data_IF_460608805817
#
_entry.id   IF_460608805817
#
_cell.length_a   1.000
_cell.length_b   1.000
_cell.length_c   1.000
_cell.angle_alpha   90.00
_cell.angle_beta   90.00
_cell.angle_gamma   90.00
#
_symmetry.space_group_name_H-M   'P 1'
#
loop_
_entity.id
_entity.type
_entity.pdbx_description
1 polymer ?
#
# COMPACT_ATOMS: atom_id res chain seq x y z
N UNK A 1 -12.37 -4.75 -39.86
CA UNK A 1 -13.39 -4.88 -37.89
C UNK A 1 -12.42 -5.74 -37.09
N UNK A 2 -12.03 -7.04 -37.14
CA UNK A 2 -11.70 -7.67 -36.26
C UNK A 2 -10.19 -7.16 -35.70
N UNK A 3 -9.48 -7.16 -36.52
CA UNK A 3 -8.10 -6.66 -36.46
C UNK A 3 -8.27 -4.93 -35.76
N UNK A 4 -8.89 -4.51 -35.46
CA UNK A 4 -9.26 -3.00 -35.24
C UNK A 4 -9.76 -3.60 -33.88
N UNK A 5 -10.90 -4.35 -33.47
CA UNK A 5 -11.41 -4.81 -32.17
C UNK A 5 -10.23 -5.43 -31.45
N UNK A 6 -9.49 -6.26 -32.16
CA UNK A 6 -8.77 -7.34 -31.14
C UNK A 6 -7.13 -5.64 -30.55
N UNK A 7 -6.45 -5.38 -31.82
CA UNK A 7 -5.71 -4.75 -31.42
C UNK A 7 -6.26 -3.12 -30.10
N UNK A 8 -7.47 -2.65 -30.23
CA UNK A 8 -8.33 -1.59 -29.25
C UNK A 8 -7.97 -2.67 -28.14
N UNK A 9 -8.93 -4.38 -27.76
CA UNK A 9 -8.57 -5.18 -26.94
C UNK A 9 -7.37 -5.24 -26.41
N UNK A 10 -6.63 -5.37 -26.75
CA UNK A 10 -5.46 -5.70 -26.23
C UNK A 10 -4.20 -4.50 -25.68
N UNK A 11 -4.67 -3.70 -26.25
CA UNK A 11 -3.88 -2.27 -25.63
C UNK A 11 -5.07 -1.40 -24.65
N UNK A 12 -5.79 -1.18 -25.04
CA UNK A 12 -6.67 -0.27 -24.09
C UNK A 12 -7.57 -1.30 -22.71
N UNK A 13 -7.52 -2.69 -22.92
CA UNK A 13 -7.88 -3.22 -22.31
C UNK A 13 -7.15 -4.54 -21.02
N UNK A 14 -6.13 -5.32 -22.44
CA UNK A 14 -5.44 -6.81 -21.79
C UNK A 14 -3.93 -5.79 -21.24
N UNK A 15 -3.15 -4.86 -21.96
CA UNK A 15 -2.15 -4.63 -20.91
C UNK A 15 -2.56 -3.41 -19.71
N UNK A 16 -3.47 -2.91 -19.93
CA UNK A 16 -3.38 -2.08 -18.16
C UNK A 16 -4.32 -3.47 -17.13
N UNK A 17 -4.67 -4.27 -17.46
CA UNK A 17 -5.25 -5.26 -16.83
C UNK A 17 -4.17 -6.05 -16.39
N UNK A 18 -3.29 -6.42 -17.59
CA UNK A 18 -1.75 -7.11 -16.73
C UNK A 18 -0.93 -6.26 -16.12
N UNK A 19 -1.06 -4.97 -16.51
CA UNK A 19 -0.06 -3.73 -15.89
C UNK A 19 -0.73 -3.99 -14.25
N UNK A 20 -2.02 -4.05 -13.40
CA UNK A 20 -3.00 -3.77 -12.95
C UNK A 20 -2.90 -5.03 -11.74
N UNK A 21 -2.45 -6.38 -12.50
CA UNK A 21 -1.90 -7.39 -11.95
C UNK A 21 -0.93 -7.17 -11.44
N UNK A 22 0.25 -7.08 -12.22
CA UNK A 22 1.62 -6.83 -11.58
C UNK A 22 1.85 -5.93 -10.65
N UNK A 23 1.61 -4.90 -10.61
CA UNK A 23 1.26 -4.16 -9.21
C UNK A 23 0.44 -4.74 -8.33
N UNK A 24 -0.73 -5.55 -8.63
CA UNK A 24 -1.39 -6.31 -7.36
C UNK A 24 -0.23 -7.27 -6.57
N UNK A 25 0.48 -8.30 -7.44
CA UNK A 25 1.15 -9.16 -7.25
C UNK A 25 2.61 -8.63 -6.51
N UNK A 26 2.64 -7.59 -6.76
CA UNK A 26 4.01 -7.01 -5.71
C UNK A 26 3.68 -6.22 -4.74
N UNK A 27 2.34 -5.74 -4.42
CA UNK A 27 2.22 -5.22 -3.39
C UNK A 27 1.57 -6.42 -2.34
N UNK A 28 0.94 -7.68 -3.03
CA UNK A 28 0.96 -8.91 -2.04
C UNK A 28 2.20 -8.98 -1.91
N UNK A 29 3.19 -9.18 -2.61
CA UNK A 29 4.14 -9.87 -2.05
C UNK A 29 5.50 -8.69 -1.03
N UNK A 30 5.28 -7.57 -1.25
CA UNK A 30 5.59 -6.47 0.25
C UNK A 30 4.82 -7.25 1.06
N UNK A 31 3.40 -7.44 1.13
CA UNK A 31 2.57 -7.02 2.20
C UNK A 31 2.81 -8.45 3.07
N UNK A 32 2.93 -9.42 2.07
CA UNK A 32 3.25 -10.89 3.33
C UNK A 32 4.68 -10.94 3.84
N UNK A 33 5.41 -10.26 3.57
CA UNK A 33 7.04 -10.47 3.63
C UNK A 33 7.21 -9.21 4.77
N UNK A 34 6.88 -7.66 4.94
CA UNK A 34 6.28 -7.39 6.24
C UNK A 34 4.86 -7.99 7.38
N UNK A 35 4.59 -8.29 7.05
CA UNK A 35 3.78 -9.15 7.84
C UNK A 35 4.41 -10.42 8.84
N UNK A 36 5.12 -11.27 7.77
CA UNK A 36 5.81 -12.33 8.44
C UNK A 36 6.61 -11.49 9.45
N UNK A 37 7.67 -10.90 8.51
CA UNK A 37 8.84 -9.98 9.50
C UNK A 37 8.53 -9.46 10.80
N UNK A 38 7.11 -8.74 10.96
CA UNK A 38 6.76 -7.71 11.60
C UNK A 38 6.53 -8.34 12.99
N UNK A 39 6.16 -10.17 13.03
CA UNK A 39 6.46 -10.72 13.85
C UNK A 39 7.84 -11.59 14.46
N UNK A 40 8.82 -11.60 13.76
CA UNK A 40 10.22 -11.62 13.37
C UNK A 40 10.79 -10.87 15.09
N UNK A 41 11.50 -11.25 15.57
CA UNK A 41 12.36 -10.91 16.99
C UNK A 41 13.18 -9.71 16.40
N UNK A 42 13.43 -8.42 17.71
CA UNK A 42 13.82 -7.90 17.00
C UNK A 42 15.43 -8.30 17.10
N UNK A 43 16.51 -7.43 16.26
CA UNK A 43 17.95 -7.85 16.20
C UNK A 43 18.40 -6.62 17.35
N UNK A 44 18.67 -7.23 18.50
CA UNK A 44 19.62 -6.60 19.44
C UNK A 44 21.09 -6.83 19.46
N UNK A 45 21.67 -6.40 20.80
CA UNK A 45 23.32 -6.52 20.47
C UNK A 45 22.62 -7.89 21.81
N UNK A 46 21.55 -8.21 22.24
CA UNK A 46 21.94 -9.70 22.63
C UNK A 46 21.39 -10.77 21.64
N UNK A 47 20.65 -10.49 21.42
CA UNK A 47 20.16 -11.72 20.15
C UNK A 47 21.35 -11.33 19.19
N UNK A 48 21.93 -10.76 19.15
CA UNK A 48 23.70 -10.47 17.79
C UNK A 48 24.59 -11.63 18.56
N UNK A 49 24.52 -11.75 19.35
CA UNK A 49 25.81 -12.77 20.74
C UNK A 49 25.03 -14.34 20.41
N UNK A 50 23.63 -14.50 20.45
CA UNK A 50 23.11 -15.60 20.05
C UNK A 50 22.82 -16.31 18.35
N UNK A 51 23.62 -15.48 17.76
CA UNK A 51 22.87 -15.74 16.36
C UNK A 51 23.97 -17.05 15.93
N UNK A 52 23.58 -18.50 15.35
CA UNK A 52 24.28 -18.95 14.18
C UNK A 52 24.37 -18.54 13.00
N UNK A 53 25.57 -19.29 12.34
CA UNK A 53 25.59 -19.29 11.20
C UNK A 53 24.43 -19.50 9.85
N UNK A 54 23.92 -20.37 10.77
CA UNK A 54 22.50 -20.73 9.82
C UNK A 54 21.41 -19.62 9.38
N UNK A 55 21.44 -18.49 10.29
CA UNK A 55 20.66 -17.56 10.60
C UNK A 55 19.22 -17.63 10.66
N UNK A 56 18.54 -16.72 10.75
CA UNK A 56 17.22 -16.81 11.30
C UNK A 56 16.37 -15.01 10.95
N UNK A 57 15.16 -15.42 10.84
CA UNK A 57 14.69 -13.80 10.63
C UNK A 57 14.44 -13.10 11.21
N UNK A 58 14.99 -12.20 11.39
CA UNK A 58 14.93 -10.61 12.22
C UNK A 58 14.44 -9.20 11.92
N UNK A 59 13.79 -8.83 12.56
CA UNK A 59 14.09 -7.36 12.12
C UNK A 59 14.74 -6.43 13.10
N UNK A 60 14.99 -5.40 12.04
CA UNK A 60 15.75 -4.16 12.67
C UNK A 60 15.49 -2.86 12.35
N UNK A 61 15.41 -1.67 13.61
CA UNK A 61 15.03 -0.27 14.00
C UNK A 61 16.45 0.61 13.70
N UNK A 62 16.58 1.37 13.11
CA UNK A 62 17.85 2.02 13.64
C UNK A 62 17.85 3.12 12.63
N UNK A 63 18.94 3.73 12.04
CA UNK A 63 18.95 5.26 11.35
C UNK A 63 19.86 4.83 10.40
N UNK A 64 20.25 5.19 9.19
CA UNK A 64 20.50 5.39 7.68
C UNK A 64 21.73 5.72 8.11
N UNK A 65 23.06 4.63 8.59
CA UNK A 65 24.95 5.45 8.64
C UNK A 65 24.93 6.26 7.17
N UNK A 66 25.46 4.86 6.46
CA UNK A 66 26.30 4.98 5.43
C UNK A 66 26.06 3.72 4.45
N UNK A 67 26.93 4.00 3.14
CA UNK A 67 26.75 2.50 2.15
C UNK A 67 27.97 2.67 1.50
N UNK A 68 28.53 1.70 1.95
CA UNK A 68 29.54 1.19 1.14
C UNK A 68 29.64 0.44 -0.26
N UNK A 69 30.75 0.90 -1.00
CA UNK A 69 30.76 0.11 -2.29
C UNK A 69 29.40 -0.01 -3.00
N UNK A 70 28.54 0.67 -2.82
CA UNK A 70 27.03 1.22 -3.25
C UNK A 70 26.20 -0.52 -2.80
N UNK A 71 26.74 -1.51 -2.39
CA UNK A 71 26.19 -2.91 -1.92
C UNK A 71 25.99 -3.04 -0.83
N UNK A 72 26.74 -2.36 0.60
CA UNK A 72 26.23 -3.01 1.71
C UNK A 72 25.81 -1.26 2.20
N UNK A 73 24.61 -0.95 2.89
CA UNK A 73 23.93 -0.01 3.87
C UNK A 73 24.47 -0.44 5.57
N UNK A 74 24.87 0.55 5.65
CA UNK A 74 25.17 0.23 7.29
C UNK A 74 23.88 1.01 8.01
N UNK A 75 23.42 0.17 8.73
CA UNK A 75 22.32 0.91 9.82
C UNK A 75 23.07 1.05 11.06
N UNK A 76 22.27 1.53 12.28
CA UNK A 76 22.93 2.05 13.15
C UNK A 76 21.73 1.94 14.03
N UNK A 77 21.42 1.11 15.29
CA UNK A 77 20.74 1.61 16.27
C UNK A 77 21.74 1.89 17.68
N UNK A 78 20.59 2.35 19.03
CA UNK A 78 21.47 2.69 20.15
C UNK A 78 23.01 1.65 20.61
N UNK A 79 22.63 0.77 20.37
CA UNK A 79 23.63 -0.70 20.41
C UNK A 79 24.34 -0.99 19.94
N UNK A 80 23.54 -1.23 18.29
CA UNK A 80 23.93 -2.16 17.65
C UNK A 80 24.28 -1.72 16.35
N UNK A 81 25.59 -1.92 15.11
CA UNK A 81 25.47 -1.51 13.96
C UNK A 81 25.62 -2.74 13.15
N UNK A 82 24.55 -2.81 11.89
CA UNK A 82 24.62 -4.08 11.44
C UNK A 82 24.74 -3.51 9.86
N UNK A 83 25.64 -4.30 8.88
CA UNK A 83 25.55 -4.47 7.47
C UNK A 83 24.64 -5.27 6.53
N UNK A 84 24.00 -4.67 6.20
CA UNK A 84 22.64 -4.85 4.94
C UNK A 84 22.91 -5.10 3.14
N UNK A 85 23.48 -5.93 3.03
CA UNK A 85 23.77 -6.38 1.59
C UNK A 85 22.55 -6.01 0.67
N UNK A 86 22.49 -5.06 0.03
CA UNK A 86 21.25 -4.38 -0.84
C UNK A 86 21.33 -5.22 -2.25
N UNK A 87 21.89 -6.06 -2.86
CA UNK A 87 22.36 -6.67 -4.12
C UNK A 87 20.73 -7.17 -4.78
N UNK A 88 20.15 -7.96 -3.60
CA UNK A 88 19.08 -8.56 -3.63
C UNK A 88 17.48 -7.95 -3.15
N UNK A 89 17.65 -6.70 -1.94
CA UNK A 89 17.01 -5.97 -0.69
C UNK A 89 15.63 -5.78 -1.87
N UNK A 90 14.39 -6.03 -1.35
CA UNK A 90 13.40 -5.38 -2.10
C UNK A 90 13.24 -3.71 -1.17
N UNK A 91 13.53 -2.65 -1.72
CA UNK A 91 13.71 -0.86 -1.10
C UNK A 91 12.38 -0.67 -1.24
N UNK A 92 11.91 0.00 -0.03
CA UNK A 92 10.73 0.78 -0.40
C UNK A 92 10.74 2.18 0.36
N UNK A 93 10.48 3.25 0.09
CA UNK A 93 10.30 4.64 0.60
C UNK A 93 9.33 5.12 1.29
N UNK A 94 8.91 5.19 2.16
CA UNK A 94 7.63 5.52 2.89
C UNK A 94 7.79 7.16 2.67
N UNK A 95 6.62 7.51 2.02
CA UNK A 95 6.26 9.10 2.31
C UNK A 95 6.61 9.53 3.58
N UNK A 96 7.41 10.99 3.99
CA UNK A 96 6.75 11.76 4.86
C UNK A 96 5.99 11.86 5.63
N UNK A 97 5.66 11.84 7.03
CA UNK A 97 4.62 12.06 7.61
C UNK A 97 3.99 13.54 7.48
N UNK A 98 2.91 13.73 7.50
CA UNK A 98 2.28 15.01 7.88
C UNK A 98 2.87 15.46 8.88
N UNK A 99 3.55 16.60 9.17
CA UNK A 99 4.07 16.75 10.52
C UNK A 99 2.74 17.79 10.73
N UNK A 100 2.50 18.22 12.11
CA UNK A 100 1.72 19.32 12.63
C UNK A 100 2.75 20.42 13.09
N UNK A 101 1.99 21.69 12.82
CA UNK A 101 2.89 23.12 13.23
C UNK A 101 3.38 22.74 14.68
N UNK A 102 2.92 21.82 15.46
CA UNK A 102 3.17 21.54 16.96
C UNK A 102 4.36 20.08 16.86
N UNK A 103 5.39 19.75 15.72
CA UNK A 103 6.38 19.16 16.10
C UNK A 103 5.75 17.51 16.08
N UNK A 104 4.24 17.45 16.14
CA UNK A 104 3.72 16.20 16.18
C UNK A 104 3.55 15.77 15.03
N UNK A 105 3.39 14.24 15.00
CA UNK A 105 3.05 13.40 14.01
C UNK A 105 1.20 13.95 13.69
N UNK A 106 0.91 14.40 12.72
CA UNK A 106 -0.51 14.47 12.39
C UNK A 106 -0.74 13.10 12.69
N UNK A 107 -2.47 12.94 13.23
CA UNK A 107 -2.98 11.46 12.83
C UNK A 107 -4.21 12.08 11.38
N UNK A 108 -3.45 12.44 10.80
CA UNK A 108 -4.07 13.16 9.58
C UNK A 108 -4.46 11.90 8.42
N UNK A 109 -5.73 11.26 8.67
CA UNK A 109 -5.65 10.82 7.66
C UNK A 109 -5.94 10.85 6.35
N UNK A 110 -4.88 11.65 6.01
CA UNK A 110 -5.39 12.20 4.46
C UNK A 110 -5.02 10.42 3.49
N UNK A 111 -5.95 10.27 2.73
CA UNK A 111 -6.15 8.95 2.25
C UNK A 111 -5.03 9.10 0.63
N UNK A 112 -4.98 10.60 0.58
CA UNK A 112 -3.98 11.20 -0.50
C UNK A 112 -2.84 10.97 -0.33
N UNK A 113 -2.09 10.36 0.29
CA UNK A 113 -0.71 10.22 0.30
C UNK A 113 -0.33 9.16 -0.78
N UNK A 114 0.99 9.37 -1.50
CA UNK A 114 1.38 8.48 -2.07
C UNK A 114 1.67 7.23 -1.29
N UNK A 115 2.02 6.13 -2.57
CA UNK A 115 2.11 4.96 -2.04
C UNK A 115 3.77 4.61 -1.80
N UNK A 116 4.03 3.59 -0.73
CA UNK A 116 5.63 3.56 -1.16
C UNK A 116 6.22 3.08 -2.43
N UNK A 117 7.13 4.06 -2.65
CA UNK A 117 8.07 4.09 -3.79
C UNK A 117 9.02 2.86 -3.54
N UNK A 118 8.99 1.45 -4.49
CA UNK A 118 9.87 0.66 -4.86
C UNK A 118 11.07 1.53 -5.44
N UNK A 119 12.39 1.62 -4.82
CA UNK A 119 13.51 2.20 -5.62
C UNK A 119 14.64 1.34 -5.82
N UNK A 120 15.49 1.44 -6.59
CA UNK A 120 16.86 0.73 -7.08
C UNK A 120 17.70 0.95 -5.85
N UNK A 121 18.38 0.17 -5.31
CA UNK A 121 19.78 0.21 -4.75
C UNK A 121 20.39 1.57 -5.33
N UNK A 122 20.86 1.76 -6.49
CA UNK A 122 21.16 2.91 -6.35
C UNK A 122 20.70 4.09 -6.32
N UNK A 123 20.04 4.24 -6.26
CA UNK A 123 19.34 5.81 -5.56
C UNK A 123 19.11 6.15 -4.03
N UNK A 124 19.46 4.44 -3.73
CA UNK A 124 19.66 4.78 -2.02
C UNK A 124 21.01 5.56 -1.16
N UNK A 125 22.05 5.64 -2.77
CA UNK A 125 23.40 6.44 -2.20
C UNK A 125 22.52 7.80 -1.69
N UNK A 126 21.81 8.65 -2.49
CA UNK A 126 22.04 9.75 -2.58
C UNK A 126 20.69 10.14 -1.25
N UNK A 127 20.56 9.64 -0.40
CA UNK A 127 20.02 9.00 0.64
C UNK A 127 20.57 10.29 1.43
N UNK A 128 19.86 11.52 2.26
CA UNK A 128 20.77 12.21 3.45
C UNK A 128 20.93 11.27 4.57
N UNK A 129 22.05 11.53 5.05
CA UNK A 129 22.17 11.11 6.16
C UNK A 129 20.93 11.15 7.91
N UNK A 130 20.77 10.48 8.20
CA UNK A 130 20.05 10.47 9.66
C UNK A 130 18.50 10.14 9.09
N UNK A 131 18.23 9.12 7.78
CA UNK A 131 17.22 8.68 7.39
C UNK A 131 16.92 7.75 8.69
N UNK A 132 15.77 7.33 9.01
CA UNK A 132 15.07 5.90 9.78
C UNK A 132 15.12 4.87 8.68
N UNK A 133 15.54 3.73 9.02
CA UNK A 133 15.10 2.51 8.22
C UNK A 133 14.93 0.95 9.16
N UNK A 134 13.73 0.29 8.21
CA UNK A 134 13.37 -0.87 8.69
C UNK A 134 14.07 -2.19 8.22
N UNK A 135 14.95 -2.34 8.50
CA UNK A 135 15.45 -3.84 8.09
C UNK A 135 14.79 -4.81 8.43
N UNK A 136 14.07 -6.33 7.39
CA UNK A 136 13.20 -7.73 7.98
C UNK A 136 14.12 -8.22 6.92
N UNK A 137 14.85 -9.56 7.57
CA UNK A 137 15.06 -10.45 6.66
C UNK A 137 16.36 -11.38 7.58
N UNK A 138 16.97 -12.57 6.95
CA UNK A 138 17.53 -13.35 7.66
C UNK A 138 19.11 -12.84 8.24
N UNK A 139 19.21 -12.49 9.47
CA UNK A 139 20.34 -12.52 9.86
C UNK A 139 21.59 -13.52 10.03
N UNK A 140 22.57 -13.09 9.82
CA UNK A 140 23.59 -14.55 10.23
C UNK A 140 25.02 -13.26 10.68
N UNK A 141 25.56 -14.50 11.29
CA UNK A 141 27.11 -14.02 12.05
C UNK A 141 28.00 -14.56 11.12
N UNK A 142 28.48 -13.88 10.69
CA UNK A 142 29.53 -13.48 9.24
C UNK A 142 30.96 -13.50 10.18
N UNK A 143 31.73 -14.09 10.27
CA UNK A 143 33.39 -14.16 10.95
C UNK A 143 33.13 -13.34 12.51
N UNK A 144 32.30 -13.35 13.16
CA UNK A 144 31.87 -12.02 14.66
C UNK A 144 31.37 -11.13 14.06
N UNK A 145 30.70 -10.85 12.69
CA UNK A 145 29.92 -9.96 12.19
C UNK A 145 28.28 -10.46 12.05
N UNK A 146 27.45 -9.87 12.71
CA UNK A 146 25.91 -10.06 12.23
C UNK A 146 26.05 -8.98 11.19
N UNK A 147 25.41 -9.91 10.17
CA UNK A 147 24.85 -9.09 8.67
C UNK A 147 23.38 -9.86 8.18
N UNK A 148 23.03 -8.79 7.86
CA UNK A 148 21.72 -8.84 7.03
C UNK A 148 21.79 -9.62 5.10
N UNK A 149 21.99 -10.64 5.07
CA UNK A 149 22.52 -11.11 3.50
C UNK A 149 20.61 -11.67 2.95
N UNK A 150 20.98 -11.61 1.97
CA UNK A 150 19.54 -12.50 0.91
C UNK A 150 20.44 -13.11 0.05
N UNK A 151 20.52 -14.18 1.12
CA UNK A 151 20.97 -16.08 0.45
C UNK A 151 20.09 -16.46 0.23
N UNK A 152 19.83 -16.99 -1.01
CA UNK A 152 18.68 -18.01 -1.04
C UNK A 152 17.30 -17.15 -1.73
N UNK A 153 16.19 -17.88 -1.50
CA UNK A 153 14.56 -17.17 -1.74
C UNK A 153 14.10 -15.91 -1.50
N UNK A 154 14.43 -15.65 -0.15
CA UNK A 154 14.07 -14.27 0.48
C UNK A 154 14.53 -13.47 0.47
N UNK A 155 13.89 -12.15 0.33
CA UNK A 155 14.42 -10.85 -0.47
C UNK A 155 14.70 -10.41 1.41
N UNK A 156 15.32 -9.53 1.57
CA UNK A 156 15.89 -8.57 2.23
C UNK A 156 14.28 -7.44 2.32
N UNK A 157 13.85 -6.81 3.80
CA UNK A 157 13.08 -5.86 3.22
C UNK A 157 13.43 -4.90 4.01
N UNK A 158 13.33 -3.79 3.04
CA UNK A 158 14.53 -2.36 3.28
C UNK A 158 13.28 -1.04 3.33
N UNK A 159 12.92 -0.61 4.33
CA UNK A 159 11.73 0.27 4.39
C UNK A 159 12.45 2.06 5.22
N UNK A 160 12.62 2.30 4.23
CA UNK A 160 13.40 4.39 4.36
C UNK A 160 12.13 5.09 4.95
N UNK A 161 12.09 5.76 5.84
CA UNK A 161 10.69 6.60 6.28
C UNK A 161 11.59 7.25 7.34
N UNK A 162 10.75 8.42 7.27
CA UNK A 162 10.63 9.47 8.21
C UNK A 162 9.80 9.48 9.11
N UNK A 163 9.81 9.95 10.38
CA UNK A 163 8.89 10.27 11.54
C UNK A 163 9.51 8.85 12.77
N UNK A 164 7.94 8.82 13.58
CA UNK A 164 8.08 7.75 14.63
C UNK A 164 7.95 6.20 14.16
N UNK A 165 8.60 5.52 14.75
CA UNK A 165 8.74 4.23 14.40
C UNK A 165 7.45 3.19 14.88
N UNK A 166 6.95 4.03 15.54
CA UNK A 166 5.68 3.02 15.57
C UNK A 166 4.29 3.24 14.53
N UNK A 167 4.64 4.73 14.02
CA UNK A 167 3.77 4.56 13.31
C UNK A 167 4.06 4.51 11.70
N UNK A 168 5.17 3.82 11.48
CA UNK A 168 5.54 2.94 10.98
C UNK A 168 4.92 1.83 10.46
N UNK A 169 4.47 0.74 10.83
CA UNK A 169 3.24 -0.13 10.29
C UNK A 169 1.67 0.30 9.62
N UNK A 170 1.49 1.60 10.50
CA UNK A 170 0.40 1.71 10.23
C UNK A 170 0.00 2.41 8.78
N UNK A 171 1.29 3.41 8.79
CA UNK A 171 1.57 4.54 7.39
C UNK A 171 1.59 3.48 6.62
N UNK A 172 2.51 2.32 6.98
CA UNK A 172 2.91 1.42 5.64
C UNK A 172 1.78 0.74 4.79
N UNK A 173 0.85 0.13 6.01
CA UNK A 173 -0.37 -0.27 5.55
C UNK A 173 -1.30 1.00 4.81
N UNK A 174 -1.43 1.57 5.40
CA UNK A 174 -2.45 3.05 4.72
C UNK A 174 -1.62 3.31 3.02
N UNK A 175 -0.43 3.78 2.95
CA UNK A 175 0.11 4.23 1.78
C UNK A 175 0.32 3.27 1.32
N UNK A 176 0.11 1.53 1.77
CA UNK A 176 0.48 0.26 0.88
C UNK A 176 -0.62 0.32 -0.16
N UNK A 177 -1.65 0.97 -0.63
CA UNK A 177 -2.95 0.93 -1.31
C UNK A 177 -2.33 2.16 -2.72
N UNK A 178 -2.05 1.83 -3.47
CA UNK A 178 -1.79 2.17 -4.84
C UNK A 178 -3.40 3.07 -5.22
N UNK A 179 -3.08 4.78 -5.22
CA UNK A 179 -4.30 5.55 -5.82
C UNK A 179 -5.37 4.41 -6.54
N UNK A 180 -4.96 4.29 -7.57
CA UNK A 180 -5.11 3.39 -9.22
C UNK A 180 -4.74 2.19 -9.53
N UNK A 181 -4.45 1.34 -9.18
CA UNK A 181 -4.08 0.28 -9.72
C UNK A 181 -4.01 -0.23 -11.27
N UNK A 182 -5.37 0.51 -12.31
CA UNK A 182 -5.42 0.42 -13.01
C UNK A 182 -4.81 1.57 -14.28
N UNK A 183 -4.35 2.63 -13.31
CA UNK A 183 -3.55 3.98 -13.80
C UNK A 183 -1.76 3.25 -13.47
N UNK A 184 -1.15 2.65 -13.83
CA UNK A 184 0.09 2.43 -13.80
C UNK A 184 1.03 2.70 -14.99
N UNK A 185 2.35 2.87 -15.11
CA UNK A 185 2.88 3.28 -16.17
C UNK A 185 2.91 2.68 -17.07
N UNK A 186 2.09 1.12 -17.29
CA UNK A 186 2.03 0.59 -18.57
C UNK A 186 0.85 1.06 -19.27
N UNK A 187 -0.01 2.05 -18.45
CA UNK A 187 -1.22 2.57 -18.89
C UNK A 187 -1.21 3.22 -20.09
N UNK A 188 -0.11 4.01 -19.86
CA UNK A 188 0.51 5.28 -20.05
C UNK A 188 1.19 5.12 -21.57
N UNK A 189 1.93 4.27 -21.77
CA UNK A 189 2.63 3.61 -22.62
C UNK A 189 1.65 2.90 -23.76
N UNK A 190 0.28 2.00 -23.04
CA UNK A 190 -0.82 1.34 -23.41
C UNK A 190 -1.76 2.36 -24.52
N UNK A 191 -1.96 3.98 -23.63
CA UNK A 191 -3.08 4.74 -24.63
C UNK A 191 -2.05 5.17 -25.84
N UNK A 192 -0.64 5.19 -25.35
CA UNK A 192 -0.19 5.97 -26.98
C UNK A 192 0.27 5.01 -27.61
N UNK A 193 0.53 3.88 -27.33
CA UNK A 193 0.87 2.97 -28.61
C UNK A 193 -0.69 2.65 -29.08
N UNK A 194 -1.58 2.20 -28.18
CA UNK A 194 -2.65 1.72 -29.22
C UNK A 194 -3.38 2.74 -29.91
N UNK A 195 -3.68 4.13 -29.38
CA UNK A 195 -4.00 5.21 -30.24
C UNK A 195 -3.05 5.57 -31.61
N UNK A 196 -2.00 5.50 -31.27
CA UNK A 196 -1.31 5.75 -32.47
C UNK A 196 -1.05 4.44 -33.57
N UNK A 197 -1.27 3.15 -33.04
CA UNK A 197 -1.33 2.09 -34.08
C UNK A 197 -3.32 1.72 -34.70
N UNK A 198 -4.16 2.59 -34.10
CA UNK A 198 -5.33 2.13 -34.24
C UNK A 198 -5.17 3.65 -35.54
N UNK A 199 -4.65 5.22 -35.30
CA UNK A 199 -4.47 5.67 -36.47
C UNK A 199 -3.92 5.60 -37.99
N UNK A 200 -2.40 4.25 -37.53
CA UNK A 200 -2.19 3.63 -38.43
C UNK A 200 -2.75 2.43 -39.04
N UNK A 201 -3.66 2.39 -38.66
CA UNK A 201 -4.52 1.00 -39.62
C UNK A 201 -5.69 2.14 -40.14
N UNK A 202 -6.09 3.12 -39.80
CA UNK A 202 -7.05 4.08 -39.91
C UNK A 202 -6.36 4.45 -41.23
N UNK A 203 -5.51 4.74 -41.43
CA UNK A 203 -4.64 5.46 -42.88
C UNK A 203 -4.38 4.44 -43.79
N UNK A 204 -4.15 3.31 -43.14
CA UNK A 204 -3.27 2.18 -44.62
C UNK A 204 -5.21 1.58 -45.23
N UNK A 205 -6.13 1.44 -44.00
CA UNK A 205 -7.73 1.16 -44.16
C UNK A 205 -8.24 1.92 -45.41
N UNK A 206 -8.27 3.19 -45.06
CA UNK A 206 -8.58 4.48 -45.83
C UNK A 206 -8.27 4.64 -47.17
N UNK A 207 -6.85 3.79 -47.88
CA UNK A 207 -6.80 3.56 -48.95
C UNK A 207 -7.53 2.75 -49.70
N UNK A 208 -8.21 1.61 -49.38
CA UNK A 208 -9.27 0.81 -49.75
C UNK A 208 -10.40 1.30 -49.49
N UNK A 209 -11.20 1.30 -50.50
CA UNK A 209 -13.18 1.22 -50.08
C UNK A 209 -13.28 0.20 -49.87
N UNK A 210 -13.28 -0.65 -49.88
CA UNK A 210 -13.76 -2.07 -49.57
C UNK A 210 -13.49 -1.79 -47.60
N UNK A 211 -13.03 -0.92 -47.54
CA UNK A 211 -12.13 -1.33 -45.56
C UNK A 211 -12.97 -0.03 -45.17
N UNK A 212 -13.54 0.78 -46.09
CA UNK A 212 -14.23 2.23 -45.15
C UNK A 212 -14.35 2.15 -43.83
N UNK A 213 -15.64 1.38 -43.83
CA UNK A 213 -16.19 1.14 -42.54
C UNK A 213 -15.10 0.63 -40.98
N UNK A 214 -13.65 -0.25 -41.65
CA UNK A 214 -13.54 -0.61 -40.78
C UNK A 214 -11.98 0.65 -40.48
N UNK A 215 -11.74 1.72 -41.32
CA UNK A 215 -10.84 2.45 -41.64
C UNK A 215 -11.48 3.61 -40.78
N UNK A 216 -12.84 3.73 -40.73
CA UNK A 216 -13.55 5.02 -39.69
C UNK A 216 -13.66 4.21 -37.93
N UNK A 217 -13.96 3.04 -37.79
CA UNK A 217 -14.21 2.33 -36.85
C UNK A 217 -12.63 2.09 -35.60
N UNK A 218 -11.54 1.81 -36.88
CA UNK A 218 -9.99 2.17 -36.30
C UNK A 218 -9.94 3.39 -35.53
N UNK A 219 -10.60 4.53 -36.47
CA UNK A 219 -10.17 5.88 -36.00
C UNK A 219 -10.95 6.77 -34.95
N UNK A 220 -12.54 6.05 -34.96
CA UNK A 220 -13.05 5.90 -33.25
C UNK A 220 -12.03 5.54 -32.22
N UNK A 221 -11.87 3.97 -32.51
CA UNK A 221 -10.80 3.39 -31.72
C UNK A 221 -9.71 4.27 -30.89
N UNK A 222 -8.95 5.02 -31.95
CA UNK A 222 -7.74 5.80 -31.49
C UNK A 222 -8.29 6.98 -30.29
N UNK A 223 -9.84 6.75 -30.26
CA UNK A 223 -10.41 8.23 -29.17
C UNK A 223 -10.84 7.59 -28.38
N UNK A 224 -10.72 6.13 -28.20
CA UNK A 224 -11.41 5.25 -26.84
C UNK A 224 -10.92 5.87 -25.36
N UNK A 225 -9.74 6.25 -25.65
CA UNK A 225 -9.33 7.04 -24.22
C UNK A 225 -9.64 8.07 -23.60
N UNK A 226 -10.03 8.90 -24.62
CA UNK A 226 -10.35 10.49 -24.18
C UNK A 226 -12.10 10.36 -24.25
N UNK A 227 -12.85 9.38 -24.21
CA UNK A 227 -13.87 8.80 -23.73
C UNK A 227 -14.24 9.46 -22.46
N UNK A 228 -13.54 8.75 -21.36
CA UNK A 228 -14.06 9.05 -20.21
C UNK A 228 -14.12 10.91 -19.62
N UNK A 229 -12.85 11.60 -20.75
CA UNK A 229 -12.91 12.66 -20.23
C UNK A 229 -14.21 13.67 -21.14
N UNK A 230 -14.88 13.49 -22.17
CA UNK A 230 -16.19 14.15 -22.69
C UNK A 230 -17.35 13.79 -21.88
N UNK A 231 -18.23 15.13 -21.69
CA UNK A 231 -19.33 15.05 -21.14
C UNK A 231 -20.20 14.20 -21.80
N UNK A 232 -21.11 13.46 -21.19
CA UNK A 232 -21.35 13.20 -19.77
C UNK A 232 -20.18 12.57 -19.23
N UNK A 233 -19.38 11.69 -19.85
CA UNK A 233 -18.44 10.77 -18.98
C UNK A 233 -17.18 11.17 -17.81
N UNK A 234 -17.16 12.50 -18.67
CA UNK A 234 -16.41 13.28 -17.39
C UNK A 234 -17.00 13.44 -16.20
N UNK A 235 -18.42 13.75 -15.72
CA UNK A 235 -19.06 13.99 -14.73
C UNK A 235 -18.94 11.93 -14.06
N UNK A 236 -19.36 11.32 -14.67
CA UNK A 236 -19.51 9.55 -14.73
C UNK A 236 -17.80 8.91 -13.95
N UNK A 237 -16.99 9.78 -14.64
CA UNK A 237 -15.53 9.93 -13.94
C UNK A 237 -15.29 10.35 -12.43
N UNK A 238 -15.54 11.38 -12.32
CA UNK A 238 -15.79 12.11 -11.44
C UNK A 238 -16.42 11.42 -10.18
N UNK A 239 -17.75 10.64 -10.18
CA UNK A 239 -18.52 9.56 -9.30
C UNK A 239 -17.64 8.57 -9.39
N UNK A 240 -16.86 7.65 -10.28
CA UNK A 240 -16.10 6.63 -10.07
C UNK A 240 -14.87 7.21 -8.82
N UNK A 241 -14.04 7.90 -9.72
CA UNK A 241 -13.35 8.36 -8.48
C UNK A 241 -13.66 8.53 -7.48
N UNK A 242 -14.91 9.08 -6.79
CA UNK A 242 -15.03 9.74 -5.68
C UNK A 242 -15.46 8.21 -4.79
N UNK A 243 -16.47 7.14 -5.83
CA UNK A 243 -16.49 6.03 -5.18
C UNK A 243 -15.56 4.85 -4.87
N UNK A 244 -14.24 4.94 -5.94
CA UNK A 244 -12.88 4.35 -5.76
C UNK A 244 -12.16 4.89 -4.48
N UNK A 245 -12.18 6.29 -4.15
CA UNK A 245 -11.48 6.40 -2.95
C UNK A 245 -11.93 5.96 -1.29
N UNK A 246 -13.12 6.29 -1.49
CA UNK A 246 -14.28 5.52 -0.94
C UNK A 246 -13.72 4.11 -0.48
N UNK A 247 -14.10 3.41 -1.25
CA UNK A 247 -13.70 1.82 -1.68
C UNK A 247 -12.55 1.68 -0.52
N UNK A 248 -11.80 2.36 -1.38
CA UNK A 248 -10.09 2.40 -0.56
C UNK A 248 -9.65 2.12 0.98
N UNK A 249 -10.78 3.47 1.04
CA UNK A 249 -10.57 3.58 2.59
C UNK A 249 -11.10 2.55 3.36
N UNK A 250 -11.96 2.17 3.06
CA UNK A 250 -12.63 1.33 3.35
C UNK A 250 -12.17 -0.17 3.77
N UNK A 251 -11.13 -0.27 2.55
CA UNK A 251 -10.14 -1.41 2.53
C UNK A 251 -9.19 -0.97 3.61
N UNK A 252 -8.62 -0.22 3.59
CA UNK A 252 -7.31 0.85 4.49
C UNK A 252 -7.81 0.34 5.86
N UNK A 253 -9.40 0.87 6.23
CA UNK A 253 -9.51 0.53 7.89
C UNK A 253 -9.93 -0.79 8.42
N UNK A 254 -10.48 -1.81 7.28
CA UNK A 254 -10.64 -3.26 7.43
C UNK A 254 -8.95 -3.88 7.70
N UNK A 255 -8.04 -3.49 7.13
CA UNK A 255 -6.62 -4.20 7.26
C UNK A 255 -5.84 -3.00 8.72
N UNK A 256 -6.33 -2.18 8.95
CA UNK A 256 -5.29 -1.31 10.35
C UNK A 256 -6.57 -2.37 11.40
N UNK A 257 -8.03 -2.35 11.41
CA UNK A 257 -8.13 -2.75 12.73
C UNK A 257 -8.00 -4.27 12.91
N UNK A 258 -7.58 -4.85 11.55
CA UNK A 258 -6.94 -6.18 11.66
C UNK A 258 -5.44 -6.33 12.29
N UNK A 259 -5.15 -5.32 12.32
CA UNK A 259 -3.49 -5.47 12.42
C UNK A 259 -3.68 -5.79 13.98
N UNK A 260 -3.88 -5.68 14.88
CA UNK A 260 -3.87 -5.97 16.47
C UNK A 260 -4.09 -7.42 16.67
N UNK A 261 -5.29 -7.97 15.91
CA UNK A 261 -5.29 -9.34 16.26
C UNK A 261 -4.39 -10.28 16.03
N UNK A 262 -3.02 -9.99 14.84
CA UNK A 262 -2.68 -10.68 14.14
C UNK A 262 -1.31 -11.47 15.13
N UNK A 263 -0.95 -10.61 16.61
CA UNK A 263 -0.12 -11.19 17.48
C UNK A 263 -0.82 -12.06 18.31
N UNK A 264 -2.45 -11.76 18.13
CA UNK A 264 -3.09 -12.53 19.33
C UNK A 264 -3.69 -13.76 18.80
N UNK A 265 -3.41 -14.25 17.92
CA UNK A 265 -4.17 -15.12 16.87
C UNK A 265 -5.21 -16.22 17.76
N UNK A 266 -6.13 -14.84 18.21
CA UNK A 266 -7.81 -15.18 18.64
C UNK A 266 -7.77 -15.46 20.10
N UNK A 267 -6.66 -15.20 20.89
CA UNK A 267 -6.49 -15.46 22.47
C UNK A 267 -6.53 -13.52 22.41
N UNK A 268 -6.91 -13.18 24.06
CA UNK A 268 -7.23 -12.30 24.96
C UNK A 268 -5.62 -11.21 24.92
N UNK A 269 -4.45 -12.41 25.12
CA UNK A 269 -3.03 -12.21 25.33
C UNK A 269 -2.39 -13.08 24.66
N UNK A 270 -1.10 -12.28 24.33
CA UNK A 270 0.04 -13.32 24.46
C UNK A 270 1.37 -12.80 24.76
N UNK A 271 2.75 -13.21 24.25
CA UNK A 271 4.04 -12.57 24.78
C UNK A 271 4.43 -12.21 23.46
N UNK A 272 4.66 -11.17 23.35
CA UNK A 272 5.69 -10.51 22.57
C UNK A 272 7.17 -10.88 22.75
N UNK A 273 7.77 -10.45 20.75
CA UNK A 273 9.16 -11.76 21.29
C UNK A 273 9.97 -10.95 21.78
N UNK A 274 10.00 -9.36 22.16
CA UNK A 274 10.59 -9.02 23.82
C UNK A 274 10.31 -9.57 25.22
N UNK A 275 9.19 -10.34 25.27
CA UNK A 275 9.07 -11.06 26.43
C UNK A 275 7.77 -10.64 26.78
N UNK A 276 7.73 -9.00 26.66
CA UNK A 276 6.20 -8.05 27.06
C UNK A 276 4.71 -8.90 26.81
N UNK A 277 3.79 -8.96 27.72
CA UNK A 277 2.29 -9.35 27.68
C UNK A 277 1.56 -8.30 26.64
N UNK A 278 1.30 -8.85 25.81
CA UNK A 278 0.59 -7.94 24.81
C UNK A 278 -1.19 -8.64 24.46
N UNK A 279 -2.21 -7.68 24.77
CA UNK A 279 -3.07 -7.47 24.74
C UNK A 279 -3.92 -6.60 24.97
N UNK A 280 -5.73 -6.70 24.78
CA UNK A 280 -6.78 -5.45 25.24
C UNK A 280 -7.16 -5.89 26.50
N UNK A 281 -8.14 -4.82 26.65
CA UNK A 281 -8.90 -4.43 27.45
C UNK A 281 -9.92 -3.78 26.99
N UNK A 282 -11.18 -3.59 27.59
CA UNK A 282 -12.95 -2.83 27.26
C UNK A 282 -12.20 -1.33 27.66
N UNK A 283 -12.21 -0.95 27.24
CA UNK A 283 -12.78 0.94 27.56
C UNK A 283 -14.17 1.01 27.83
N UNK A 284 -14.57 1.10 28.87
CA UNK A 284 -16.11 1.28 29.54
C UNK A 284 -16.78 2.37 28.29
N UNK A 285 -17.89 2.88 28.24
CA UNK A 285 -18.70 3.43 27.26
C UNK A 285 -18.50 5.09 27.43
N UNK A 286 -17.82 5.41 29.04
CA UNK A 286 -17.67 6.86 29.27
C UNK A 286 -16.34 7.35 28.69
N UNK A 287 -15.51 6.53 28.32
CA UNK A 287 -14.11 6.90 27.58
C UNK A 287 -13.57 6.39 26.61
N UNK A 288 -14.94 7.32 25.85
CA UNK A 288 -13.74 7.26 24.00
C UNK A 288 -12.63 8.00 24.33
N UNK A 289 -11.12 7.20 23.96
CA UNK A 289 -9.75 7.72 24.30
C UNK A 289 -10.37 9.20 23.36
N UNK A 290 -9.90 10.52 24.08
CA UNK A 290 -9.57 11.34 23.33
C UNK A 290 -8.36 11.49 22.37
N UNK A 291 -8.00 12.09 21.52
CA UNK A 291 -7.11 12.10 20.94
C UNK A 291 -5.37 12.94 21.70
N UNK A 292 -6.04 13.33 22.46
CA UNK A 292 -5.24 13.89 23.87
C UNK A 292 -4.62 12.60 24.81
N UNK A 293 -4.97 11.73 25.13
CA UNK A 293 -4.50 10.56 26.15
C UNK A 293 -3.35 9.75 25.43
N UNK A 294 -3.22 10.51 24.07
CA UNK A 294 -1.79 9.51 23.27
C UNK A 294 -2.09 7.85 22.52
N UNK A 295 -3.23 7.71 22.99
CA UNK A 295 -3.54 6.13 22.20
C UNK A 295 -4.61 7.10 20.78
N UNK A 296 -3.88 6.15 19.82
CA UNK A 296 -4.28 6.17 18.58
C UNK A 296 -5.37 5.92 18.38
N UNK A 297 -6.69 6.14 17.35
CA UNK A 297 -7.76 5.29 17.19
C UNK A 297 -7.94 4.80 16.00
N UNK A 298 -8.32 3.79 16.17
CA UNK A 298 -8.42 3.31 14.99
C UNK A 298 -10.05 2.35 14.35
N UNK A 299 -10.46 2.98 13.66
CA UNK A 299 -9.95 3.47 12.03
C UNK A 299 -9.83 5.14 12.92
N UNK A 300 -9.18 5.76 12.02
CA UNK A 300 -8.94 7.59 12.71
C UNK A 300 -10.61 7.71 11.80
N UNK A 301 -11.10 9.16 12.84
CA UNK A 301 -12.64 9.80 12.62
C UNK A 301 -13.88 8.64 12.81
N UNK A 302 -13.34 7.84 13.65
CA UNK A 302 -14.40 6.90 13.92
C UNK A 302 -14.85 7.92 15.04
N UNK A 303 -16.43 7.98 15.32
CA UNK A 303 -16.96 8.48 16.64
C UNK A 303 -16.81 8.31 17.60
N UNK A 304 -15.90 9.09 18.29
CA UNK A 304 -16.45 8.82 19.91
C UNK A 304 -17.43 8.35 20.59
N UNK A 305 -18.40 9.16 20.23
CA UNK A 305 -20.07 9.44 20.46
C UNK A 305 -20.78 7.83 19.94
N UNK A 306 -20.07 7.02 19.02
CA UNK A 306 -21.33 5.92 18.81
C UNK A 306 -21.18 4.77 19.97
N UNK A 307 -21.90 4.75 20.67
CA UNK A 307 -22.36 3.33 21.54
C UNK A 307 -21.43 1.84 21.25
N UNK A 308 -20.46 1.88 21.13
CA UNK A 308 -19.60 1.07 20.70
C UNK A 308 -18.73 0.52 21.32
N UNK A 309 -18.63 -0.54 22.45
CA UNK A 309 -17.90 -0.89 23.15
C UNK A 309 -16.33 -0.55 22.71
N UNK A 310 -15.42 -0.33 23.41
CA UNK A 310 -13.83 0.63 22.88
C UNK A 310 -12.93 -0.70 23.27
N UNK A 311 -12.22 -1.29 22.81
CA UNK A 311 -10.80 -2.02 22.84
C UNK A 311 -9.93 -1.43 22.96
N UNK A 312 -9.26 -1.25 24.05
CA UNK A 312 -7.63 -0.83 23.70
C UNK A 312 -6.49 -1.54 23.96
N UNK A 313 -5.51 -1.63 22.50
CA UNK A 313 -4.81 -2.88 22.29
C UNK A 313 -3.33 -2.17 22.62
N UNK A 314 -2.48 -3.40 23.58
CA UNK A 314 -1.08 -2.65 23.82
C UNK A 314 -0.41 -3.79 24.78
N UNK A 315 0.76 -3.45 25.39
CA UNK A 315 0.86 -4.00 26.80
C UNK A 315 0.60 -4.17 27.57
N UNK A 316 0.09 -4.87 28.49
CA UNK A 316 -0.51 -4.83 29.37
C UNK A 316 0.32 -5.43 30.78
N UNK A 317 0.32 -4.13 31.75
CA UNK A 317 1.03 -4.31 32.78
C UNK A 317 0.78 -5.62 33.92
N UNK A 318 1.35 -5.71 34.87
CA UNK A 318 0.80 -6.55 36.25
C UNK A 318 -0.09 -6.45 37.02
N UNK A 319 -0.42 -4.92 36.63
CA UNK A 319 -1.47 -4.19 37.44
C UNK A 319 -2.65 -4.22 36.30
N UNK A 320 -2.58 -4.73 35.37
CA UNK A 320 -3.93 -4.79 34.57
C UNK A 320 -4.22 -3.60 33.40
N UNK A 321 -2.94 -3.04 33.71
CA UNK A 321 -3.30 -1.46 32.71
C UNK A 321 -2.56 -1.84 31.18
N UNK A 322 -3.21 -1.25 30.43
CA UNK A 322 -2.48 -0.99 29.11
C UNK A 322 -1.51 0.61 28.34
N UNK A 323 -0.68 -0.08 28.14
CA UNK A 323 0.59 0.88 27.93
C UNK A 323 0.62 0.75 26.47
N UNK A 324 1.43 1.62 25.92
CA UNK A 324 2.36 1.63 24.59
C UNK A 324 3.40 0.30 24.52
N UNK A 325 3.11 -0.58 23.63
CA UNK A 325 4.59 -1.44 23.62
C UNK A 325 5.56 -0.90 23.37
N UNK A 326 7.01 -1.44 24.01
CA UNK A 326 8.40 -1.21 23.92
C UNK A 326 8.36 -1.92 22.30
N UNK A 327 7.83 -2.58 21.68
CA UNK A 327 7.99 -3.16 20.33
C UNK A 327 7.27 -2.12 19.34
N UNK A 328 8.28 -1.40 18.60
CA UNK A 328 7.36 -0.41 17.59
C UNK A 328 6.65 -1.50 16.15
N UNK A 329 6.47 -2.82 16.27
CA UNK A 329 6.03 -3.33 15.46
C UNK A 329 4.13 -3.97 16.31
N UNK A 330 4.55 -3.21 17.24
CA UNK A 330 3.07 -4.27 18.07
C UNK A 330 2.61 -2.52 18.10
N UNK A 331 0.91 -3.00 18.37
CA UNK A 331 -0.05 -1.72 17.59
C UNK A 331 -0.15 -1.57 19.10
N UNK A 332 -0.08 -0.27 19.27
CA UNK A 332 -0.83 0.80 20.92
C UNK A 332 -1.93 1.41 19.51
N UNK A 333 -3.00 0.71 19.95
CA UNK A 333 -4.30 1.53 19.03
C UNK A 333 -5.67 1.44 20.34
N UNK A 334 -6.57 1.86 20.14
CA UNK A 334 -7.97 2.03 20.53
C UNK A 334 -8.96 1.30 19.33
N UNK A 335 -9.92 0.65 19.45
CA UNK A 335 -10.64 0.21 18.55
C UNK A 335 -12.46 0.09 18.86
N UNK A 336 -12.80 0.74 17.90
CA UNK A 336 -14.58 0.57 18.53
C UNK A 336 -15.24 -0.40 17.88
N UNK A 337 -15.13 -1.71 19.00
CA UNK A 337 -15.86 -2.97 18.94
C UNK A 337 -14.96 -4.03 18.80
N UNK A 338 -15.31 -4.89 18.00
CA UNK A 338 -15.10 -6.32 17.87
C UNK A 338 -13.89 -5.32 16.34
N UNK A 339 -12.54 -6.17 16.46
CA UNK A 339 -12.07 -5.41 15.32
C UNK A 339 -12.85 -6.74 14.01
N UNK A 340 -13.03 -7.60 13.97
CA UNK A 340 -13.28 -9.08 13.11
C UNK A 340 -14.87 -8.82 12.83
N UNK A 341 -15.58 -8.16 13.73
CA UNK A 341 -16.78 -7.85 13.18
C UNK A 341 -16.50 -6.51 12.11
N UNK A 342 -16.06 -5.33 12.55
CA UNK A 342 -15.44 -4.31 11.90
C UNK A 342 -15.25 -4.76 10.55
N UNK A 343 -14.07 -5.38 10.50
CA UNK A 343 -13.27 -5.49 9.37
C UNK A 343 -14.23 -6.63 8.38
N UNK A 344 -15.21 -6.90 8.42
CA UNK A 344 -16.45 -7.57 7.82
C UNK A 344 -16.82 -6.75 7.22
N UNK A 345 -17.36 -5.64 8.16
CA UNK A 345 -18.33 -4.50 7.66
C UNK A 345 -17.93 -3.69 6.63
N UNK A 346 -16.26 -3.56 7.30
CA UNK A 346 -16.10 -2.51 5.56
C UNK A 346 -15.12 -3.42 4.31
N UNK A 347 -15.36 -4.68 4.92
CA UNK A 347 -15.10 -5.80 3.37
C UNK A 347 -16.16 -5.13 2.71
N UNK A 348 -17.52 -5.42 3.29
CA UNK A 348 -18.76 -5.21 2.64
C UNK A 348 -18.86 -4.05 1.63
N UNK A 349 -18.76 -2.96 2.50
CA UNK A 349 -18.79 -1.77 2.61
C UNK A 349 -17.65 -0.84 1.26
N UNK A 350 -16.38 -1.60 1.10
CA UNK A 350 -15.35 -1.60 -0.07
C UNK A 350 -15.65 -2.24 -0.99
N UNK A 351 -16.39 -3.62 -1.18
CA UNK A 351 -16.92 -3.93 -2.41
C UNK A 351 -18.27 -3.55 -3.13
N UNK A 352 -18.66 -2.91 -2.23
CA UNK A 352 -20.24 -2.28 -2.82
C UNK A 352 -19.60 -0.97 -3.59
N UNK A 353 -18.57 -0.10 -2.91
CA UNK A 353 -18.06 1.37 -3.56
C UNK A 353 -17.43 0.64 -4.58
N UNK A 354 -16.57 -0.35 -4.89
CA UNK A 354 -15.87 -0.47 -5.73
C UNK A 354 -16.46 -1.07 -7.09
N UNK A 355 -18.21 -2.18 -6.98
CA UNK A 355 -19.01 -2.33 -7.96
C UNK A 355 -19.59 -0.84 -8.21
N UNK A 356 -19.71 0.05 -7.49
CA UNK A 356 -20.47 1.09 -7.89
C UNK A 356 -19.65 2.12 -8.58
N UNK A 357 -18.17 1.95 -8.44
CA UNK A 357 -17.01 2.87 -9.06
C UNK A 357 -17.48 2.40 -10.45
N UNK A 358 -17.11 0.42 -10.67
CA UNK A 358 -16.77 0.53 -12.06
C UNK A 358 -18.17 0.45 -12.80
N UNK A 359 -19.61 0.66 -12.04
CA UNK A 359 -20.51 1.05 -12.70
C UNK A 359 -20.79 1.97 -13.17
N UNK A 360 -20.25 3.08 -12.57
CA UNK A 360 -20.17 4.84 -13.44
C UNK A 360 -19.36 4.55 -14.04
N UNK A 361 -18.29 4.25 -14.15
CA UNK A 361 -16.85 4.36 -15.32
C UNK A 361 -17.84 3.65 -16.64
N UNK A 362 -18.54 2.24 -16.41
CA UNK A 362 -18.98 1.84 -17.57
C UNK A 362 -20.26 2.33 -18.56
N UNK A 363 -20.77 3.22 -17.14
CA UNK A 363 -22.08 3.88 -17.75
C UNK A 363 -21.86 5.03 -18.43
N UNK A 364 -20.15 5.88 -17.83
CA UNK A 364 -19.99 6.75 -18.52
C UNK A 364 -19.24 6.68 -19.91
N UNK A 365 -18.79 5.50 -20.13
CA UNK A 365 -18.04 5.07 -21.67
C UNK A 365 -19.68 4.62 -22.17
N UNK A 366 -20.24 3.75 -22.03
CA UNK A 366 -21.35 3.96 -22.75
C UNK A 366 -22.26 5.19 -23.60
N UNK A 367 -22.63 5.93 -22.43
CA UNK A 367 -23.38 7.21 -22.39
C UNK A 367 -22.10 7.68 -23.66
N UNK A 368 -20.97 8.16 -23.53
CA UNK A 368 -20.58 8.67 -24.79
C UNK A 368 -20.65 8.00 -26.01
N UNK A 369 -20.02 6.34 -25.50
CA UNK A 369 -20.11 5.90 -27.10
C UNK A 369 -22.01 5.35 -28.14
N UNK A 370 -23.40 6.42 -26.83
CA UNK A 370 -24.34 6.03 -28.14
C UNK A 370 -24.31 7.73 -28.63
N UNK A 371 -23.63 8.46 -27.62
CA UNK A 371 -23.38 9.84 -28.00
C UNK A 371 -22.90 10.35 -29.31
N UNK A 372 -21.41 9.51 -29.85
CA UNK A 372 -20.34 9.84 -30.94
C UNK A 372 -21.21 8.78 -31.74
N UNK A 373 -21.85 7.49 -31.39
CA UNK A 373 -22.77 7.08 -32.48
C UNK A 373 -24.08 8.09 -32.88
N UNK A 374 -24.54 8.79 -32.34
CA UNK A 374 -25.80 9.45 -33.04
C UNK A 374 -25.50 10.89 -33.74
N UNK A 375 -23.68 11.35 -33.13
CA UNK A 375 -23.17 12.74 -33.66
C UNK A 375 -22.80 11.88 -35.33
N UNK A 376 -21.94 10.62 -35.74
CA UNK A 376 -21.69 10.37 -36.80
C UNK A 376 -22.84 9.72 -37.70
N UNK A 377 -24.12 9.67 -37.20
CA UNK A 377 -25.14 9.07 -37.83
C UNK A 377 -25.68 10.76 -37.94
N UNK A 378 -25.90 11.88 -37.65
CA UNK A 378 -26.39 12.46 -38.14
C UNK A 378 -26.05 13.77 -39.34
N UNK A 379 -24.67 13.34 -39.74
CA UNK A 379 -23.88 13.77 -40.76
C UNK A 379 -24.11 12.77 -41.87
N UNK A 380 -24.64 11.41 -41.96
CA UNK A 380 -25.22 10.79 -42.71
C UNK A 380 -26.61 11.26 -43.67
#
# INVERSE_FOLDING_TARGET
>A
MLAVLALAAFWFAAVPVAGAFVVRRSWRHFRRRLDDLRLSPILDYRASCSLDSAGSDFRFFGDFESVTDGRILWARSDNLTVPVELDRAAIYLLPAADETDDGNERASFDMDGSPPEKIRWDRVASLSEGAKVFIGGKARDESGQVRFSSEGTEEILLILYDGNERSLISRTVKAGRQKNEYWNSSTAYAIVLGSFSELILALVYSKRPALGAASSAALAAAFIPLLPLLPPGLVMTGLYRRLWRKGRAFRTFRDLVRMPLRHLEGMRETKLPDGSRYGWRELGNALAPTEGEGVPVLPPGADPAAEEEWRCYGMIDDDGTIRAPRDPGAIWAAVPGDPAVLSGRYEVMARLLEIGAMAALLAGIAANSVLAWLFVRSFR
#
